data_IF_704208159869
#
_entry.id   IF_704208159869
#
_cell.length_a   1.000
_cell.length_b   1.000
_cell.length_c   1.000
_cell.angle_alpha   90.00
_cell.angle_beta   90.00
_cell.angle_gamma   90.00
#
_symmetry.space_group_name_H-M   'P 1'
#
loop_
_entity.id
_entity.type
_entity.pdbx_description
1 polymer ?
#
# COMPACT_ATOMS: atom_id res chain seq x y z
N UNK A 1 -92.52 2.65 -33.18
CA UNK A 1 -90.95 3.09 -33.07
C UNK A 1 -90.40 1.98 -33.01
N UNK A 2 -89.63 1.09 -34.12
CA UNK A 2 -89.08 -0.30 -34.39
C UNK A 2 -87.30 -0.18 -34.26
N UNK A 3 -87.05 -1.49 -33.81
CA UNK A 3 -85.84 -1.47 -33.56
C UNK A 3 -84.61 -1.95 -34.44
N UNK A 4 -83.05 -1.36 -34.58
CA UNK A 4 -82.29 -1.49 -35.23
C UNK A 4 -81.16 -2.00 -34.92
N UNK A 5 -80.36 -3.11 -34.73
CA UNK A 5 -79.04 -3.78 -34.62
C UNK A 5 -78.78 -3.53 -36.01
N UNK A 6 -76.98 -3.28 -36.05
CA UNK A 6 -76.26 -3.78 -37.54
C UNK A 6 -75.15 -3.92 -36.75
N UNK A 7 -74.44 -5.45 -36.92
CA UNK A 7 -73.35 -6.01 -36.96
C UNK A 7 -72.89 -6.17 -38.31
N UNK A 8 -72.05 -5.37 -39.24
CA UNK A 8 -70.69 -6.63 -39.81
C UNK A 8 -69.55 -6.05 -39.07
N UNK A 9 -68.94 -7.62 -38.86
CA UNK A 9 -68.16 -8.47 -39.75
C UNK A 9 -67.46 -8.45 -39.94
N UNK A 10 -66.15 -9.20 -39.24
CA UNK A 10 -64.56 -9.74 -39.98
C UNK A 10 -63.55 -9.66 -40.79
N UNK A 11 -62.86 -9.46 -40.33
CA UNK A 11 -61.76 -9.50 -41.17
C UNK A 11 -60.13 -9.30 -39.76
N UNK A 12 -60.15 -10.81 -40.05
CA UNK A 12 -58.32 -11.17 -39.60
C UNK A 12 -58.03 -10.08 -39.17
N UNK A 13 -56.42 -10.65 -37.86
CA UNK A 13 -55.21 -10.26 -38.04
C UNK A 13 -54.71 -11.62 -36.71
N UNK A 14 -54.53 -12.93 -37.21
CA UNK A 14 -53.48 -13.56 -36.21
C UNK A 14 -52.06 -13.47 -35.69
N UNK A 15 -51.91 -12.14 -35.67
CA UNK A 15 -50.05 -11.86 -35.37
C UNK A 15 -49.90 -10.40 -33.89
N UNK A 16 -50.26 -10.27 -32.92
CA UNK A 16 -49.92 -10.02 -31.80
C UNK A 16 -49.95 -10.98 -30.04
N UNK A 17 -49.30 -11.79 -30.57
CA UNK A 17 -48.88 -12.33 -29.01
C UNK A 17 -47.10 -12.96 -29.60
N UNK A 18 -46.26 -12.16 -29.59
CA UNK A 18 -44.90 -12.59 -29.81
C UNK A 18 -43.82 -11.11 -28.64
N UNK A 19 -44.16 -10.49 -27.82
CA UNK A 19 -43.59 -10.07 -27.30
C UNK A 19 -42.76 -10.49 -26.11
N UNK A 20 -41.82 -11.39 -26.10
CA UNK A 20 -40.78 -12.26 -25.73
C UNK A 20 -39.84 -11.38 -25.68
N UNK A 21 -39.52 -9.71 -24.69
CA UNK A 21 -38.53 -9.03 -24.32
C UNK A 21 -37.27 -9.91 -24.34
N UNK A 22 -36.29 -9.70 -25.24
CA UNK A 22 -35.18 -10.65 -24.91
C UNK A 22 -34.19 -9.55 -23.31
N UNK A 23 -34.30 -10.59 -22.23
CA UNK A 23 -33.41 -9.65 -21.18
C UNK A 23 -32.34 -9.06 -21.80
N UNK A 24 -32.08 -8.02 -21.95
CA UNK A 24 -31.36 -7.11 -22.16
C UNK A 24 -30.19 -7.12 -21.52
N UNK A 25 -29.53 -8.46 -21.86
CA UNK A 25 -27.88 -8.95 -21.57
C UNK A 25 -26.83 -7.75 -21.53
N UNK A 26 -27.03 -6.73 -22.37
CA UNK A 26 -25.91 -5.27 -22.84
C UNK A 26 -26.75 -4.59 -21.29
N UNK A 27 -27.72 -4.34 -21.26
CA UNK A 27 -28.13 -3.51 -20.00
C UNK A 27 -27.44 -3.68 -18.79
N UNK A 28 -27.48 -5.51 -18.59
CA UNK A 28 -27.40 -5.91 -17.09
C UNK A 28 -25.96 -6.06 -17.38
N UNK A 29 -24.92 -5.93 -18.31
CA UNK A 29 -24.05 -5.76 -18.47
C UNK A 29 -23.37 -4.54 -18.07
N UNK A 30 -24.15 -3.81 -18.18
CA UNK A 30 -23.84 -2.14 -17.99
C UNK A 30 -23.83 -1.71 -16.29
N UNK A 31 -25.00 -2.18 -15.85
CA UNK A 31 -25.32 -2.32 -14.39
C UNK A 31 -24.29 -3.00 -13.61
N UNK A 32 -23.73 -4.00 -14.44
CA UNK A 32 -22.32 -5.10 -13.95
C UNK A 32 -21.24 -4.21 -13.48
N UNK A 33 -21.28 -3.43 -14.65
CA UNK A 33 -19.56 -2.42 -14.92
C UNK A 33 -19.80 -1.69 -14.03
N UNK A 34 -21.08 -0.78 -13.83
CA UNK A 34 -21.44 0.04 -12.78
C UNK A 34 -21.11 -0.24 -11.12
N UNK A 35 -21.53 -1.19 -11.14
CA UNK A 35 -21.46 -1.85 -9.52
C UNK A 35 -20.06 -2.61 -9.49
N UNK A 36 -19.43 -3.06 -10.66
CA UNK A 36 -17.69 -3.23 -10.34
C UNK A 36 -16.74 -1.89 -9.94
N UNK A 37 -17.36 -1.35 -10.59
CA UNK A 37 -17.11 0.24 -10.55
C UNK A 37 -16.97 0.79 -9.19
N UNK A 38 -17.91 0.50 -8.61
CA UNK A 38 -18.35 1.21 -7.41
C UNK A 38 -18.37 0.10 -6.10
N UNK A 39 -17.91 -1.26 -6.29
CA UNK A 39 -17.57 -1.91 -5.67
C UNK A 39 -15.72 -2.04 -5.63
N UNK A 40 -14.94 -1.56 -6.54
CA UNK A 40 -13.56 -0.98 -7.11
C UNK A 40 -13.59 0.33 -6.19
N UNK A 41 -14.20 1.33 -6.42
CA UNK A 41 -14.30 2.34 -5.20
C UNK A 41 -14.27 2.41 -4.17
N UNK A 42 -14.66 1.40 -3.41
CA UNK A 42 -15.37 0.73 -1.99
C UNK A 42 -14.22 0.00 -1.48
N UNK A 43 -13.46 -0.79 -2.40
CA UNK A 43 -12.04 -1.39 -2.41
C UNK A 43 -11.04 -0.72 -2.19
N UNK A 44 -11.20 0.75 -2.56
CA UNK A 44 -10.34 1.64 -2.25
C UNK A 44 -9.05 1.73 -4.05
N UNK A 45 -9.68 0.73 -5.04
CA UNK A 45 -8.76 0.86 -5.78
C UNK A 45 -9.49 1.58 -7.51
N UNK A 46 -10.15 2.73 -6.89
CA UNK A 46 -10.23 3.83 -8.25
C UNK A 46 -9.95 4.88 -7.15
N UNK A 47 -8.91 4.94 -6.92
CA UNK A 47 -7.92 6.67 -6.27
C UNK A 47 -7.39 6.83 -7.35
N UNK A 48 -7.03 7.94 -7.85
CA UNK A 48 -6.57 8.93 -9.10
C UNK A 48 -4.43 8.81 -8.74
N UNK A 49 -4.40 7.32 -7.34
CA UNK A 49 -3.08 6.95 -7.14
C UNK A 49 -3.00 5.28 -8.20
N UNK A 50 -4.17 5.02 -8.98
CA UNK A 50 -3.70 3.72 -9.68
C UNK A 50 -3.40 4.35 -11.14
N UNK A 51 -2.87 5.02 -11.39
CA UNK A 51 -1.28 5.52 -12.37
C UNK A 51 -0.83 4.17 -12.47
N UNK A 52 -0.87 3.76 -13.79
CA UNK A 52 -0.02 2.80 -14.79
C UNK A 52 1.58 2.82 -14.37
N UNK A 53 2.15 3.43 -12.83
CA UNK A 53 3.20 3.12 -12.11
C UNK A 53 3.37 1.62 -12.84
N UNK A 54 4.56 0.90 -13.84
CA UNK A 54 4.88 -0.51 -13.23
C UNK A 54 5.57 -0.47 -12.44
N UNK A 55 5.48 0.63 -11.70
CA UNK A 55 6.71 0.23 -10.13
C UNK A 55 6.34 -1.13 -9.38
N UNK A 56 7.60 -2.19 -8.95
CA UNK A 56 7.15 -3.09 -8.89
C UNK A 56 6.83 -3.13 -7.18
N UNK A 57 6.87 -2.05 -6.01
CA UNK A 57 6.57 -1.39 -5.26
C UNK A 57 5.32 -0.12 -5.05
N UNK A 58 4.15 0.08 -5.48
CA UNK A 58 3.95 1.23 -4.87
C UNK A 58 3.92 2.10 -3.66
N UNK A 59 4.77 3.12 -3.33
CA UNK A 59 5.77 3.58 -2.42
C UNK A 59 4.44 4.27 -1.74
N UNK A 60 3.59 5.15 -2.32
CA UNK A 60 2.25 5.58 -1.83
C UNK A 60 1.24 4.84 -1.15
N UNK A 61 1.13 3.33 -1.42
CA UNK A 61 -0.06 2.45 -0.82
C UNK A 61 1.06 2.30 0.99
N UNK A 62 2.53 2.07 0.60
CA UNK A 62 3.28 1.86 1.70
C UNK A 62 2.93 2.72 2.96
N UNK A 63 3.03 4.14 2.27
CA UNK A 63 3.65 5.57 2.79
C UNK A 63 1.28 5.72 3.89
N UNK A 64 0.92 5.42 3.17
CA UNK A 64 -1.23 5.43 3.65
C UNK A 64 -1.19 4.50 4.77
N UNK A 65 -0.73 3.54 4.27
CA UNK A 65 -0.94 2.30 5.35
C UNK A 65 0.16 2.77 6.44
N UNK A 66 0.97 3.08 6.27
CA UNK A 66 1.90 3.20 7.45
C UNK A 66 1.22 4.43 8.52
N UNK A 67 1.52 4.93 7.40
CA UNK A 67 0.77 6.78 8.17
C UNK A 67 -0.78 6.47 9.26
N UNK A 68 -1.61 5.30 8.67
CA UNK A 68 -2.64 4.99 9.24
C UNK A 68 -2.71 4.38 10.60
N UNK A 69 -1.48 3.33 10.26
CA UNK A 69 -1.28 2.47 12.10
C UNK A 69 -0.76 3.43 12.64
N UNK A 70 -0.13 4.26 12.29
CA UNK A 70 0.61 4.93 13.37
C UNK A 70 0.05 6.16 13.99
N UNK A 71 -0.85 6.85 13.01
CA UNK A 71 -1.78 7.46 13.44
C UNK A 71 -2.86 6.71 14.75
N UNK A 72 -2.95 5.50 14.23
CA UNK A 72 -3.74 4.60 15.03
C UNK A 72 -2.81 4.71 16.77
N UNK A 73 -1.62 4.71 16.40
CA UNK A 73 -1.37 4.57 17.73
C UNK A 73 -0.63 5.64 18.17
N UNK A 74 -0.99 6.95 18.49
CA UNK A 74 -0.75 8.18 18.33
C UNK A 74 1.14 8.80 18.28
N UNK A 75 1.00 9.96 17.67
CA UNK A 75 2.27 10.50 17.51
C UNK A 75 2.32 12.12 17.66
N UNK A 76 2.92 11.67 18.88
CA UNK A 76 3.12 13.35 19.47
C UNK A 76 4.05 14.41 18.74
N UNK A 77 3.48 15.91 18.57
CA UNK A 77 4.36 16.60 17.93
C UNK A 77 5.58 16.83 18.52
N UNK A 78 6.82 17.25 18.00
CA UNK A 78 8.25 17.50 18.94
C UNK A 78 8.75 18.95 18.73
N UNK A 79 8.71 19.13 20.17
CA UNK A 79 8.84 19.81 20.89
C UNK A 79 10.79 20.97 20.56
N UNK A 80 10.70 21.96 21.07
CA UNK A 80 12.22 22.32 20.67
C UNK A 80 12.69 21.69 22.32
N UNK A 81 12.04 21.59 23.23
CA UNK A 81 12.76 20.79 24.47
C UNK A 81 13.33 19.13 24.06
N UNK A 82 12.04 18.46 23.01
CA UNK A 82 12.94 17.20 22.61
C UNK A 82 14.30 17.29 22.26
N UNK A 83 14.27 18.21 21.14
CA UNK A 83 15.39 18.77 20.44
C UNK A 83 16.23 18.69 21.34
N UNK A 84 16.41 19.77 22.50
CA UNK A 84 17.56 20.09 23.21
C UNK A 84 18.24 19.11 23.91
N UNK A 85 17.31 18.15 24.77
CA UNK A 85 17.74 17.20 25.43
C UNK A 85 18.10 16.08 24.42
N UNK A 86 17.93 15.70 22.87
CA UNK A 86 18.71 14.50 22.25
C UNK A 86 19.87 15.16 21.72
N UNK A 87 19.94 16.16 21.43
CA UNK A 87 21.76 17.20 20.83
C UNK A 87 22.08 16.94 22.51
N UNK A 88 21.21 17.18 23.67
CA UNK A 88 22.39 17.03 24.96
C UNK A 88 22.76 15.58 24.98
N UNK A 89 22.34 14.39 24.76
CA UNK A 89 22.27 13.06 24.81
C UNK A 89 23.35 12.71 23.81
N UNK A 90 23.32 13.23 22.83
CA UNK A 90 24.47 12.68 21.24
C UNK A 90 25.38 13.36 22.05
N UNK A 91 25.30 14.78 22.63
CA UNK A 91 26.49 15.11 23.06
C UNK A 91 27.70 14.29 24.07
N UNK A 92 26.80 13.84 24.57
CA UNK A 92 27.59 12.87 26.24
C UNK A 92 28.11 11.42 25.32
N UNK A 93 27.38 10.98 24.73
CA UNK A 93 27.30 9.57 23.75
C UNK A 93 28.24 9.64 23.32
N UNK A 94 28.62 11.03 22.11
CA UNK A 94 29.83 11.45 21.34
C UNK A 94 31.52 11.52 22.32
N UNK A 95 31.22 12.36 23.46
CA UNK A 95 32.33 12.18 23.77
C UNK A 95 33.02 11.02 24.63
N UNK A 96 31.85 9.68 24.89
CA UNK A 96 31.97 8.68 25.28
C UNK A 96 32.78 7.70 23.93
N UNK A 97 32.32 7.98 23.15
CA UNK A 97 32.44 7.13 21.61
C UNK A 97 33.66 7.84 21.27
N UNK A 98 34.17 8.55 21.32
CA UNK A 98 35.48 9.17 20.88
C UNK A 98 36.69 8.66 21.40
N UNK A 99 36.56 8.59 23.35
CA UNK A 99 37.42 7.54 23.57
C UNK A 99 37.40 6.48 23.21
N UNK A 100 36.25 5.50 23.72
CA UNK A 100 36.32 4.39 22.96
C UNK A 100 36.47 3.77 22.21
N UNK A 101 36.23 4.84 20.48
CA UNK A 101 36.08 4.17 19.19
C UNK A 101 37.68 4.56 18.24
N UNK A 102 37.76 4.61 17.05
CA UNK A 102 38.31 5.27 16.33
C UNK A 102 37.65 5.70 15.32
N UNK A 103 35.75 5.53 15.23
CA UNK A 103 35.21 5.92 13.99
C UNK A 103 35.45 7.48 14.27
N UNK A 104 35.33 8.25 13.05
CA UNK A 104 35.19 9.91 12.84
C UNK A 104 33.72 10.11 13.34
N UNK A 105 33.54 11.37 14.36
CA UNK A 105 32.49 11.67 14.14
C UNK A 105 31.57 11.73 12.72
N UNK A 106 30.11 11.65 12.80
CA UNK A 106 29.38 11.67 11.91
C UNK A 106 28.83 13.53 11.39
N UNK A 107 29.46 13.72 10.28
CA UNK A 107 29.43 15.14 9.49
C UNK A 107 28.40 14.90 9.36
N UNK A 108 27.30 14.01 8.85
CA UNK A 108 25.74 14.55 8.48
C UNK A 108 25.47 14.90 9.46
N UNK A 109 24.33 16.20 8.92
CA UNK A 109 23.70 17.37 9.94
C UNK A 109 21.89 16.74 9.71
N UNK A 110 21.28 16.18 10.04
CA UNK A 110 19.93 15.98 10.40
C UNK A 110 19.02 16.53 11.93
N UNK A 111 17.64 15.96 11.48
CA UNK A 111 17.07 16.37 12.49
C UNK A 111 17.19 15.14 13.71
N UNK A 112 17.58 15.43 15.11
CA UNK A 112 18.04 15.06 15.96
C UNK A 112 16.59 13.77 16.57
N UNK A 113 15.56 14.66 16.39
CA UNK A 113 14.72 14.19 17.18
C UNK A 113 13.47 13.98 16.20
N UNK A 114 12.37 13.05 15.94
CA UNK A 114 11.21 13.02 15.24
C UNK A 114 10.07 11.63 15.62
N UNK A 115 9.04 12.97 15.39
CA UNK A 115 7.95 12.23 15.34
C UNK A 115 7.42 10.73 14.88
N UNK A 116 6.84 9.71 15.52
CA UNK A 116 6.59 8.69 14.39
C UNK A 116 6.25 8.68 13.14
N UNK A 117 5.84 9.59 12.95
CA UNK A 117 5.05 9.77 11.43
C UNK A 117 6.25 10.28 10.20
N UNK A 118 6.85 11.46 11.01
CA UNK A 118 8.06 11.44 10.28
C UNK A 118 9.27 10.87 10.26
N UNK A 119 9.18 9.52 11.62
CA UNK A 119 10.17 8.67 10.81
C UNK A 119 9.49 7.53 9.95
N UNK A 120 8.56 7.49 9.53
CA UNK A 120 7.50 6.80 8.56
C UNK A 120 8.44 7.57 7.33
N UNK A 121 7.55 8.68 7.03
CA UNK A 121 8.34 9.60 5.96
C UNK A 121 9.94 9.53 5.80
N UNK A 122 10.87 9.88 6.67
CA UNK A 122 12.29 9.65 6.52
C UNK A 122 12.43 8.75 5.87
N UNK A 123 12.45 7.19 6.77
CA UNK A 123 12.42 6.19 6.33
C UNK A 123 12.31 4.82 4.87
N UNK A 124 11.22 5.84 4.53
CA UNK A 124 10.15 5.06 3.17
C UNK A 124 11.07 4.75 2.12
N UNK A 125 11.97 5.75 1.40
CA UNK A 125 13.09 5.81 1.19
C UNK A 125 13.73 4.46 0.94
N UNK A 126 14.51 4.07 2.09
CA UNK A 126 15.39 3.11 2.19
C UNK A 126 14.95 1.77 2.26
N UNK A 127 13.46 1.81 2.83
CA UNK A 127 12.71 0.68 3.25
C UNK A 127 12.24 -0.03 1.71
N UNK A 128 12.11 1.54 0.49
CA UNK A 128 11.58 0.65 -1.15
C UNK A 128 12.85 0.06 -1.22
N UNK A 129 14.45 0.60 -1.24
CA UNK A 129 15.24 0.39 -2.12
C UNK A 129 15.50 -0.98 -1.05
N UNK A 130 15.55 -1.53 -0.12
CA UNK A 130 15.83 -2.68 0.62
C UNK A 130 14.79 -3.71 0.00
N UNK A 131 13.42 -3.55 0.04
CA UNK A 131 12.47 -4.31 -0.55
C UNK A 131 12.20 -4.26 -2.38
N UNK A 132 12.01 -3.42 -2.83
CA UNK A 132 12.28 -3.48 -4.36
C UNK A 132 12.63 -5.02 -5.14
N UNK A 133 14.40 -5.13 -4.73
CA UNK A 133 14.38 -6.53 -5.28
C UNK A 133 13.85 -7.51 -5.26
N UNK A 134 12.77 -7.69 -4.15
CA UNK A 134 12.09 -8.81 -3.89
C UNK A 134 10.76 -8.92 -4.26
N UNK A 135 10.41 -7.79 -4.37
CA UNK A 135 9.29 -7.84 -5.44
C UNK A 135 9.48 -8.11 -7.03
N UNK A 136 10.60 -7.27 -7.23
CA UNK A 136 10.76 -7.86 -8.57
C UNK A 136 11.16 -8.92 -8.74
N UNK A 137 11.83 -10.01 -7.94
CA UNK A 137 12.37 -11.30 -7.93
C UNK A 137 10.79 -11.91 -8.07
N UNK A 138 9.95 -11.90 -6.81
CA UNK A 138 8.37 -12.95 -6.81
C UNK A 138 8.01 -12.27 -8.09
N UNK A 139 7.94 -11.13 -8.91
CA UNK A 139 7.15 -11.05 -10.16
C UNK A 139 7.46 -11.91 -11.19
N UNK A 140 9.05 -11.89 -11.24
CA UNK A 140 9.56 -12.71 -12.36
C UNK A 140 9.30 -14.27 -12.19
N UNK A 141 9.22 -14.81 -11.12
CA UNK A 141 9.36 -16.08 -10.98
C UNK A 141 7.30 -16.09 -11.09
N UNK A 142 6.66 -15.56 -10.93
CA UNK A 142 5.55 -16.07 -11.10
C UNK A 142 5.43 -15.51 -12.00
N UNK A 143 5.56 -15.12 -13.07
CA UNK A 143 5.38 -15.06 -14.64
C UNK A 143 5.93 -16.19 -15.17
N UNK A 144 7.05 -16.25 -14.62
CA UNK A 144 8.25 -17.81 -15.46
C UNK A 144 6.84 -19.01 -15.07
N UNK A 145 6.35 -19.26 -14.09
CA UNK A 145 4.93 -20.26 -13.69
C UNK A 145 4.13 -20.30 -14.39
N UNK A 146 3.45 -18.95 -14.99
CA UNK A 146 2.88 -18.58 -15.88
C UNK A 146 2.61 -19.20 -17.15
N UNK A 147 3.81 -18.75 -17.13
CA UNK A 147 4.13 -19.34 -18.52
C UNK A 147 4.76 -20.74 -18.86
N UNK A 148 5.17 -21.43 -17.88
CA UNK A 148 5.56 -22.90 -18.43
C UNK A 148 3.52 -23.25 -18.09
N UNK A 149 2.91 -22.93 -17.20
CA UNK A 149 1.37 -23.58 -16.99
C UNK A 149 0.57 -23.59 -18.63
N UNK A 150 1.11 -22.40 -19.29
CA UNK A 150 0.49 -21.82 -19.99
C UNK A 150 0.83 -22.05 -21.87
N UNK A 151 2.31 -22.56 -21.46
CA UNK A 151 3.50 -23.13 -22.76
C UNK A 151 3.00 -24.76 -22.69
N UNK A 152 2.61 -25.40 -21.99
CA UNK A 152 2.37 -26.93 -21.57
C UNK A 152 0.55 -26.85 -22.42
N UNK A 153 0.29 -25.81 -22.28
CA UNK A 153 -1.92 -25.52 -22.32
C UNK A 153 -1.97 -25.60 -23.89
N UNK A 154 -0.83 -24.88 -24.55
CA UNK A 154 -0.83 -24.13 -26.11
C UNK A 154 -1.25 -25.58 -27.16
N UNK A 155 -1.56 -27.08 -26.91
CA UNK A 155 -1.97 -27.01 -28.08
C UNK A 155 -3.21 -27.80 -28.28
N UNK A 156 -4.44 -26.92 -28.11
CA UNK A 156 -5.57 -27.73 -27.87
C UNK A 156 -6.59 -26.60 -28.63
N UNK A 157 -6.24 -26.21 -29.97
CA UNK A 157 -7.52 -25.36 -30.72
C UNK A 157 -8.71 -24.81 -30.49
N UNK A 158 -9.29 -25.13 -29.03
CA UNK A 158 -10.73 -24.53 -28.87
C UNK A 158 -10.66 -24.02 -27.23
N UNK A 159 -10.98 -22.08 -27.48
CA UNK A 159 -12.18 -21.96 -26.98
C UNK A 159 -11.99 -20.36 -26.79
N UNK A 160 -12.47 -19.70 -27.92
CA UNK A 160 -12.54 -18.36 -28.38
C UNK A 160 -13.96 -17.41 -27.52
N UNK A 161 -13.57 -17.74 -26.24
CA UNK A 161 -14.29 -16.89 -25.23
C UNK A 161 -13.98 -15.95 -24.16
N UNK A 162 -13.01 -16.04 -23.50
CA UNK A 162 -12.07 -14.99 -22.96
C UNK A 162 -10.81 -15.28 -22.69
N UNK A 163 -10.02 -15.30 -24.18
CA UNK A 163 -8.84 -14.80 -24.30
C UNK A 163 -8.77 -13.16 -23.57
N UNK A 164 -8.96 -12.92 -22.24
CA UNK A 164 -7.94 -12.11 -21.77
C UNK A 164 -6.64 -12.24 -22.33
N UNK A 165 -5.59 -11.50 -23.23
CA UNK A 165 -4.31 -12.09 -23.36
C UNK A 165 -3.73 -12.17 -22.00
N UNK A 166 -3.33 -13.69 -22.42
CA UNK A 166 -2.31 -14.05 -20.92
C UNK A 166 -0.91 -13.05 -20.29
N UNK A 167 -0.50 -12.25 -21.64
CA UNK A 167 0.23 -11.03 -21.14
C UNK A 167 -0.69 -9.99 -19.98
N UNK A 168 -1.44 -9.55 -20.03
CA UNK A 168 -2.86 -8.62 -19.37
C UNK A 168 -2.59 -9.30 -18.39
N UNK A 169 -3.13 -10.59 -18.05
CA UNK A 169 -3.72 -10.86 -16.86
C UNK A 169 -2.08 -11.37 -16.18
N UNK A 170 -1.01 -11.60 -16.52
CA UNK A 170 0.14 -11.82 -16.04
C UNK A 170 0.56 -10.00 -15.20
N UNK A 171 0.47 -9.12 -16.22
CA UNK A 171 0.48 -7.47 -15.89
C UNK A 171 -0.42 -7.19 -14.36
N UNK A 172 -1.62 -7.85 -14.42
CA UNK A 172 -2.61 -7.59 -13.58
C UNK A 172 -2.21 -8.02 -12.33
N UNK A 173 -1.96 -9.73 -12.16
CA UNK A 173 -1.54 -10.48 -11.24
C UNK A 173 0.19 -9.69 -10.72
N UNK A 174 0.87 -9.13 -11.39
CA UNK A 174 2.09 -8.13 -11.10
C UNK A 174 1.84 -7.07 -9.65
N UNK A 175 0.55 -6.14 -10.55
CA UNK A 175 -0.01 -5.11 -9.41
C UNK A 175 -0.53 -5.37 -8.90
N UNK A 176 -1.28 -6.33 -8.86
CA UNK A 176 -2.01 -7.30 -7.37
C UNK A 176 -1.00 -7.28 -6.48
N UNK A 177 0.13 -8.47 -6.44
CA UNK A 177 1.47 -8.60 -5.61
C UNK A 177 1.86 -7.33 -5.13
N UNK A 178 2.40 -6.54 -6.05
CA UNK A 178 3.06 -5.64 -5.79
C UNK A 178 2.43 -4.44 -4.82
N UNK A 179 1.25 -4.46 -4.94
CA UNK A 179 -0.15 -4.03 -3.77
C UNK A 179 -0.09 -4.67 -2.67
N UNK A 180 -0.33 -6.20 -2.59
CA UNK A 180 -0.69 -6.44 -1.39
C UNK A 180 1.02 -6.61 -0.13
N UNK A 181 1.97 -6.85 -0.96
CA UNK A 181 3.45 -6.68 -0.50
C UNK A 181 3.54 -5.52 0.10
N UNK A 182 3.37 -4.35 -0.46
CA UNK A 182 3.17 -2.90 -0.39
C UNK A 182 2.48 -2.41 0.69
N UNK A 183 1.34 -2.94 1.03
CA UNK A 183 0.26 -2.83 2.25
C UNK A 183 1.14 -3.82 3.37
N UNK A 184 1.70 -5.22 2.89
CA UNK A 184 2.16 -5.64 4.46
C UNK A 184 3.13 -5.02 4.63
N UNK A 185 4.11 -4.29 3.76
CA UNK A 185 5.62 -3.00 4.50
C UNK A 185 4.82 -2.43 5.15
N UNK A 186 3.75 -1.31 4.90
CA UNK A 186 3.20 -0.21 5.50
C UNK A 186 2.87 -0.45 6.58
N UNK A 187 2.15 -1.91 6.80
CA UNK A 187 1.59 -2.63 8.41
C UNK A 187 2.96 -2.75 8.98
N UNK A 188 4.15 -3.49 8.42
CA UNK A 188 5.04 -3.68 9.61
C UNK A 188 6.03 -2.26 9.43
N UNK A 189 6.55 -1.19 9.19
CA UNK A 189 6.86 0.37 9.17
C UNK A 189 5.88 1.00 9.91
N UNK A 190 4.55 0.63 10.14
CA UNK A 190 3.56 1.24 10.77
C UNK A 190 3.80 1.11 12.41
N UNK A 191 3.59 0.24 12.72
CA UNK A 191 4.04 -1.06 13.83
C UNK A 191 5.71 -0.92 13.96
N UNK A 192 6.68 -0.62 13.20
CA UNK A 192 8.27 -0.86 13.80
C UNK A 192 7.58 0.94 14.54
N UNK A 193 7.63 2.19 13.38
CA UNK A 193 7.38 3.37 14.15
C UNK A 193 7.04 3.62 15.16
N UNK A 194 5.74 2.53 16.12
CA UNK A 194 5.18 2.97 16.84
C UNK A 194 6.49 2.46 18.23
N UNK A 195 7.50 1.44 18.13
CA UNK A 195 8.32 0.87 18.99
C UNK A 195 9.67 1.60 18.60
N UNK A 196 10.01 1.84 17.28
CA UNK A 196 12.00 2.56 17.88
C UNK A 196 11.88 3.45 18.24
N UNK A 197 13.09 3.26 18.97
CA UNK A 197 13.87 4.24 19.88
C UNK A 197 14.44 5.39 18.38
N UNK A 198 14.36 5.08 17.65
CA UNK A 198 15.78 5.42 16.53
C UNK A 198 15.40 4.86 15.45
N UNK A 199 16.42 6.13 14.20
CA UNK A 199 16.48 5.54 12.41
C UNK A 199 17.28 4.45 12.55
N UNK A 200 18.05 4.22 13.77
CA UNK A 200 19.18 2.91 13.24
C UNK A 200 18.75 1.35 14.09
N UNK A 201 17.67 1.06 14.87
CA UNK A 201 17.16 0.24 15.62
C UNK A 201 16.77 -1.12 14.63
N UNK A 202 16.77 -0.63 13.51
CA UNK A 202 16.14 -2.13 12.73
C UNK A 202 17.01 -2.57 11.71
N UNK A 203 18.41 -1.74 11.96
CA UNK A 203 19.77 -2.45 10.97
C UNK A 203 20.06 -2.08 10.07
N UNK A 204 19.08 -1.88 9.30
CA UNK A 204 18.67 -0.97 7.82
C UNK A 204 19.34 -0.02 7.49
N UNK A 205 19.70 0.36 6.20
CA UNK A 205 19.95 1.83 5.65
C UNK A 205 19.42 2.65 5.12
N UNK A 206 18.77 3.06 6.31
CA UNK A 206 17.11 3.49 6.27
C UNK A 206 17.40 5.15 5.30
N UNK A 207 18.54 5.84 6.03
CA UNK A 207 18.56 7.16 5.29
C UNK A 207 19.78 7.41 4.84
N UNK A 208 19.36 8.51 3.89
CA UNK A 208 20.77 8.69 3.30
C UNK A 208 21.10 10.25 3.41
N UNK A 209 21.90 11.06 3.66
CA UNK A 209 22.96 10.91 4.55
C UNK A 209 22.49 9.97 5.65
N UNK A 210 23.46 9.14 6.13
CA UNK A 210 23.02 8.52 7.62
C UNK A 210 23.04 9.70 9.14
N UNK A 211 22.47 9.86 9.58
CA UNK A 211 22.70 10.40 10.55
C UNK A 211 21.74 9.93 12.40
N UNK A 212 22.15 10.35 13.21
CA UNK A 212 21.36 9.64 14.21
C UNK A 212 20.26 10.35 14.42
N UNK A 213 19.32 10.42 14.79
CA UNK A 213 18.21 10.83 15.09
C UNK A 213 17.31 9.20 15.87
N UNK A 214 15.94 10.22 17.24
CA UNK A 214 15.60 9.11 17.84
C UNK A 214 14.21 9.90 17.89
N UNK A 215 13.29 8.69 18.39
CA UNK A 215 11.98 9.32 18.51
C UNK A 215 11.64 9.51 19.92
N UNK A 216 11.24 10.35 20.64
CA UNK A 216 11.45 10.80 22.28
C UNK A 216 10.24 10.28 22.58
N UNK A 217 9.24 9.93 21.98
CA UNK A 217 7.70 9.19 22.60
C UNK A 217 8.00 7.70 22.58
N UNK A 218 8.87 7.34 21.86
CA UNK A 218 9.09 5.60 22.15
C UNK A 218 10.18 5.46 23.24
N UNK A 219 10.79 6.61 23.15
CA UNK A 219 12.38 6.16 24.32
C UNK A 219 10.98 6.87 25.71
N UNK A 220 10.41 7.19 25.42
CA UNK A 220 9.52 7.60 26.90
C UNK A 220 8.71 6.90 27.42
N UNK A 221 7.98 6.05 26.43
CA UNK A 221 7.30 4.98 27.01
C UNK A 221 8.33 3.49 26.71
N UNK A 222 9.25 3.33 26.31
CA UNK A 222 10.57 2.26 26.51
C UNK A 222 10.81 2.55 28.07
N UNK A 223 11.07 3.16 28.45
CA UNK A 223 11.65 3.94 29.89
C UNK A 223 11.20 4.03 31.24
N UNK A 224 10.00 3.34 31.07
CA UNK A 224 8.48 3.15 31.74
C UNK A 224 8.74 2.42 33.32
N UNK A 225 9.50 1.51 33.17
CA UNK A 225 9.25 0.84 33.87
C UNK A 225 11.30 0.38 33.89
N UNK A 226 11.79 0.78 33.75
CA UNK A 226 13.15 0.34 34.19
C UNK A 226 14.25 1.24 34.88
N UNK A 227 13.40 2.12 35.54
CA UNK A 227 13.64 2.48 36.93
C UNK A 227 15.25 3.44 36.86
N UNK A 228 15.56 3.79 35.52
CA UNK A 228 16.56 4.52 35.12
C UNK A 228 15.89 5.72 34.98
N UNK A 229 17.01 6.96 34.94
CA UNK A 229 16.63 8.55 34.58
C UNK A 229 16.45 8.55 33.42
N UNK A 230 15.81 9.52 32.82
CA UNK A 230 15.08 9.52 31.63
C UNK A 230 16.52 10.26 30.24
N UNK A 231 16.99 11.54 31.29
CA UNK A 231 18.46 11.40 30.29
C UNK A 231 19.24 10.18 30.57
N UNK A 232 19.76 9.40 31.57
CA UNK A 232 20.54 8.05 30.99
C UNK A 232 19.56 7.34 30.04
N UNK A 233 18.36 7.66 30.18
CA UNK A 233 18.08 6.34 29.13
C UNK A 233 18.17 6.94 27.38
N UNK A 234 18.17 8.10 27.11
CA UNK A 234 18.83 8.97 26.03
C UNK A 234 20.00 8.81 25.50
N UNK A 235 21.00 8.34 26.09
CA UNK A 235 22.03 8.59 26.09
C UNK A 235 22.68 7.46 25.17
#
# INVERSE_FOLDING_TARGET
MAPFGFTPDNSDDPEKNNNGEPVDFAAMMEQMQAQIQQQFSALGMSAPGFTQSGEAMPKNIVRETAKKFVTAKGSAPIGANDVARIEEAFSIAELWLNEATFFPQSVATGNPAMARTDWVDTTLTGWQICVEPIAIGLAAAISDLLSEATGESGQNEAESAMQLPVGMIATLLRSFIGSLIATQLGQSIGGLAANVTGTHDVGLPLVEPVYPSLVPQNIDEWGQDLNIPMEEIRI
#
